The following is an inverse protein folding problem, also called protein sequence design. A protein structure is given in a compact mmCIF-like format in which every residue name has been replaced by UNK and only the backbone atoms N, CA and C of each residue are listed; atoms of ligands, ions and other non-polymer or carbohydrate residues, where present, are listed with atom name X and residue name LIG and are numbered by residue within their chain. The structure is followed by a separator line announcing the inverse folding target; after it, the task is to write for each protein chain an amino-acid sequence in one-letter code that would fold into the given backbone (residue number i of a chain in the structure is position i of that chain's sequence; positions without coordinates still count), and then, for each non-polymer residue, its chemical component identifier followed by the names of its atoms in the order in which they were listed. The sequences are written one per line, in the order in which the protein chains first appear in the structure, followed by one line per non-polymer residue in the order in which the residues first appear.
data_IF_405691832291
#
_entry.id   IF_405691832291
#
_cell.length_a   1.000
_cell.length_b   1.000
_cell.length_c   1.000
_cell.angle_alpha   90.00
_cell.angle_beta   90.00
_cell.angle_gamma   90.00
#
_symmetry.space_group_name_H-M   'P 1'
#
loop_
_entity.id
_entity.type
_entity.pdbx_description
1 polymer ?
#
# COMPACT_ATOMS: atom_id res chain seq x y z
N UNK A 1 1.90 17.34 24.91
CA UNK A 1 0.81 17.87 23.36
C UNK A 1 -0.08 17.15 23.66
N UNK A 2 -1.27 16.99 22.79
CA UNK A 2 -2.53 16.36 22.17
C UNK A 2 -1.74 15.33 21.42
N UNK A 3 -2.26 14.38 21.48
CA UNK A 3 -1.91 13.10 20.39
C UNK A 3 -3.00 13.44 19.06
N UNK A 4 -3.81 13.53 19.17
CA UNK A 4 -4.85 14.34 18.24
C UNK A 4 -4.26 15.44 17.34
N UNK A 5 -3.76 16.62 18.10
CA UNK A 5 -2.85 17.57 17.91
C UNK A 5 -1.67 17.16 16.19
N UNK A 6 -0.93 16.19 17.17
CA UNK A 6 0.65 15.88 16.23
C UNK A 6 0.01 15.29 15.34
N UNK A 7 -1.14 14.38 15.33
CA UNK A 7 -1.33 13.42 13.99
C UNK A 7 -1.72 14.44 12.81
N UNK A 8 -3.10 15.53 13.00
CA UNK A 8 -3.17 16.59 12.70
C UNK A 8 -1.82 16.93 11.68
N UNK A 9 -1.27 17.67 12.34
CA UNK A 9 0.08 18.61 12.20
C UNK A 9 0.72 17.27 11.29
N UNK A 10 1.26 16.10 11.46
CA UNK A 10 1.86 15.07 10.83
C UNK A 10 1.21 15.33 9.37
N UNK A 11 -0.16 14.58 9.71
CA UNK A 11 -1.11 14.53 7.97
C UNK A 11 -1.17 15.59 7.09
N UNK A 12 -1.28 16.62 7.75
CA UNK A 12 -1.17 18.38 7.01
C UNK A 12 0.63 18.21 6.68
N UNK A 13 1.29 18.00 7.44
CA UNK A 13 3.03 17.88 6.42
C UNK A 13 3.09 16.94 5.71
N UNK A 14 2.09 15.98 5.49
CA UNK A 14 2.39 14.70 4.54
C UNK A 14 1.66 15.43 2.88
N UNK A 15 0.44 16.22 3.36
CA UNK A 15 -0.35 16.69 2.17
C UNK A 15 0.55 17.25 1.65
N UNK A 16 0.84 18.21 2.46
CA UNK A 16 2.17 19.69 1.85
C UNK A 16 3.03 18.69 1.45
N UNK A 17 3.62 17.76 1.41
CA UNK A 17 4.96 16.95 0.43
C UNK A 17 4.14 16.70 -0.41
N UNK A 18 3.20 16.41 -0.86
CA UNK A 18 2.26 15.97 -1.91
C UNK A 18 2.08 14.11 -2.04
N UNK A 19 1.96 13.81 -0.90
CA UNK A 19 1.74 12.53 -0.60
C UNK A 19 0.15 12.24 -1.07
N UNK A 20 0.08 11.17 -1.89
CA UNK A 20 -1.14 10.49 -2.22
C UNK A 20 -2.44 10.50 -1.29
N UNK A 21 -3.51 10.72 -1.51
CA UNK A 21 -4.65 10.91 -0.94
C UNK A 21 -4.84 9.31 0.17
N UNK A 22 -4.22 8.12 -0.46
CA UNK A 22 -4.45 6.85 -0.11
C UNK A 22 -3.65 6.50 1.15
N UNK A 23 -2.54 7.29 0.93
CA UNK A 23 -1.01 7.32 1.68
C UNK A 23 -1.27 8.30 2.88
N UNK A 24 -2.30 9.17 3.22
CA UNK A 24 -2.69 9.92 4.09
C UNK A 24 -3.90 9.19 5.00
N UNK A 25 -4.63 8.69 4.13
CA UNK A 25 -5.75 7.75 4.66
C UNK A 25 -5.24 6.53 5.21
N UNK A 26 -4.11 5.83 4.61
CA UNK A 26 -3.72 5.05 5.48
C UNK A 26 -2.68 4.98 6.64
N UNK A 27 -2.05 6.20 6.74
CA UNK A 27 -1.66 6.92 8.04
C UNK A 27 -2.57 7.60 8.76
N UNK A 28 -3.83 7.64 8.72
CA UNK A 28 -4.92 8.15 9.43
C UNK A 28 -5.51 6.64 10.38
N UNK A 29 -5.54 6.22 9.23
CA UNK A 29 -5.43 4.75 10.32
C UNK A 29 -5.26 3.80 11.05
N UNK A 30 -4.11 4.15 10.58
CA UNK A 30 -3.33 3.25 11.14
C UNK A 30 -2.62 4.37 12.66
N UNK A 31 -2.91 5.41 12.45
CA UNK A 31 -2.91 6.41 13.69
C UNK A 31 -4.24 6.67 14.70
N UNK A 32 -5.34 6.21 14.51
CA UNK A 32 -6.44 6.55 14.92
C UNK A 32 -6.64 5.42 16.47
N UNK A 33 -6.33 4.36 15.97
CA UNK A 33 -6.55 3.43 17.76
C UNK A 33 -5.25 3.72 18.74
N UNK A 34 -3.91 4.61 17.65
CA UNK A 34 -2.95 5.14 18.97
C UNK A 34 -3.80 6.44 19.69
N UNK A 35 -4.14 7.18 18.81
CA UNK A 35 -5.35 8.40 19.41
C UNK A 35 -5.82 8.36 20.31
N UNK A 36 -6.54 7.31 19.94
CA UNK A 36 -7.79 6.79 21.26
C UNK A 36 -7.28 6.31 22.57
N UNK A 37 -6.21 5.39 22.31
CA UNK A 37 -5.66 4.93 23.39
C UNK A 37 -5.26 5.95 24.44
N UNK A 38 -4.34 7.04 24.03
CA UNK A 38 -3.44 8.10 24.22
C UNK A 38 -3.55 9.35 23.82
N UNK A 39 -4.60 10.16 24.55
CA UNK A 39 -5.00 11.64 24.81
C UNK A 39 -3.68 12.49 24.99
N UNK A 40 -2.73 12.09 25.27
CA UNK A 40 -1.46 12.75 25.34
C UNK A 40 -0.19 11.93 24.87
N UNK A 41 0.28 12.27 23.62
CA UNK A 41 1.93 11.69 23.16
C UNK A 41 2.32 11.13 24.19
N UNK A 42 2.95 9.89 24.27
CA UNK A 42 3.75 9.56 25.00
C UNK A 42 4.94 9.75 24.90
N UNK A 43 6.12 10.31 25.67
CA UNK A 43 7.81 10.32 25.43
C UNK A 43 8.46 9.37 26.00
N UNK A 44 7.52 8.55 26.49
CA UNK A 44 8.65 7.15 26.89
C UNK A 44 8.82 5.67 26.12
N UNK A 45 9.49 5.08 26.30
CA UNK A 45 8.97 4.01 25.16
C UNK A 45 8.27 2.53 25.46
N UNK A 46 7.91 2.79 27.34
CA UNK A 46 7.33 1.68 27.39
C UNK A 46 5.88 1.45 27.38
N UNK A 47 5.27 2.43 26.97
CA UNK A 47 3.54 3.17 27.32
C UNK A 47 3.79 2.75 24.97
N UNK A 48 4.62 2.58 24.34
CA UNK A 48 4.66 2.44 23.07
C UNK A 48 4.64 0.96 22.62
N UNK A 49 5.44 -0.26 23.18
CA UNK A 49 5.68 -0.98 23.37
C UNK A 49 4.66 -1.45 24.11
N UNK A 50 3.67 -1.57 24.92
CA UNK A 50 2.34 -1.91 25.22
C UNK A 50 1.45 -1.72 24.07
N UNK A 51 1.39 -0.59 23.74
CA UNK A 51 0.10 -0.45 22.76
C UNK A 51 0.99 -1.43 21.49
N UNK A 52 2.29 -1.53 20.73
CA UNK A 52 2.37 -2.60 19.89
C UNK A 52 1.70 -4.32 20.50
N UNK A 53 2.06 -4.22 21.61
CA UNK A 53 1.93 -5.62 22.33
C UNK A 53 0.04 -6.01 21.74
N UNK A 54 -0.64 -4.29 22.33
CA UNK A 54 -1.79 -5.14 22.41
C UNK A 54 -2.20 -4.97 20.56
N UNK A 55 -1.41 -4.63 19.97
CA UNK A 55 -1.99 -5.17 18.29
C UNK A 55 -1.96 -6.75 18.26
N UNK A 56 -3.12 -6.94 17.75
CA UNK A 56 -3.02 -8.56 17.36
C UNK A 56 -3.32 -8.15 15.76
N UNK A 57 -2.86 -9.88 15.33
CA UNK A 57 -3.34 -10.14 13.58
C UNK A 57 -1.45 -10.39 13.17
N UNK A 58 -1.97 -10.59 11.91
CA UNK A 58 -0.43 -10.82 11.06
C UNK A 58 0.71 -9.92 11.31
N UNK A 59 1.97 -10.37 11.63
CA UNK A 59 3.27 -9.96 11.79
C UNK A 59 3.16 -7.97 10.66
N UNK A 60 2.66 -7.80 9.65
CA UNK A 60 2.58 -7.23 9.10
C UNK A 60 1.70 -5.88 9.62
N UNK A 61 0.71 -6.33 10.31
CA UNK A 61 -0.34 -5.29 10.32
C UNK A 61 0.56 -4.52 11.95
N UNK A 62 0.97 -5.49 12.81
CA UNK A 62 1.40 -5.04 13.76
C UNK A 62 3.35 -3.61 13.15
N UNK A 63 3.61 -4.27 12.57
CA UNK A 63 4.80 -3.56 11.84
C UNK A 63 4.57 -2.42 11.15
N UNK A 64 3.32 -2.38 10.23
CA UNK A 64 2.49 -1.48 9.81
C UNK A 64 2.02 0.18 11.18
N UNK A 65 1.59 -0.50 11.71
CA UNK A 65 1.77 0.47 13.43
C UNK A 65 2.44 0.99 13.70
N UNK A 66 4.05 0.11 13.78
CA UNK A 66 5.69 0.27 14.01
C UNK A 66 5.84 1.37 13.41
N UNK A 67 5.47 1.20 11.87
CA UNK A 67 6.34 2.37 10.68
C UNK A 67 5.62 3.57 10.90
N UNK A 68 4.23 3.58 11.05
CA UNK A 68 3.53 4.90 11.27
C UNK A 68 4.00 5.64 12.35
N UNK A 69 3.84 4.84 13.85
CA UNK A 69 4.52 5.68 15.04
C UNK A 69 5.33 6.12 14.36
N UNK A 70 7.13 5.05 13.85
CA UNK A 70 7.53 6.02 13.75
C UNK A 70 8.33 6.79 13.06
N UNK A 71 7.45 6.99 11.90
CA UNK A 71 6.96 8.25 11.01
C UNK A 71 6.97 9.41 11.71
N UNK A 72 5.44 9.72 12.53
CA UNK A 72 4.70 10.40 13.32
C UNK A 72 6.09 10.98 14.54
N UNK A 73 6.46 10.39 15.43
CA UNK A 73 7.92 10.37 16.24
C UNK A 73 8.33 11.42 15.86
N UNK A 74 9.32 10.65 14.55
CA UNK A 74 10.17 11.34 13.86
C UNK A 74 10.38 12.94 13.29
N UNK A 75 8.72 12.93 12.95
CA UNK A 75 8.60 14.30 12.39
C UNK A 75 8.01 15.28 13.48
N UNK A 76 7.58 14.50 14.47
CA UNK A 76 7.27 15.78 15.80
C UNK A 76 7.93 16.04 16.69
N UNK A 77 8.83 15.38 17.10
CA UNK A 77 10.17 15.13 18.18
C UNK A 77 11.13 16.12 17.44
N UNK A 78 11.26 16.08 15.90
CA UNK A 78 12.44 16.34 15.44
C UNK A 78 11.67 18.43 15.10
N UNK A 79 10.67 18.31 14.92
CA UNK A 79 10.28 19.79 14.68
C UNK A 79 10.17 20.93 16.27
N UNK A 80 9.81 20.29 17.44
CA UNK A 80 9.83 20.15 18.66
C UNK A 80 11.62 20.50 19.33
N UNK A 81 12.71 19.71 18.39
CA UNK A 81 13.94 19.72 19.05
C UNK A 81 13.80 18.52 20.63
N UNK A 82 12.76 17.67 20.43
CA UNK A 82 12.94 16.58 21.40
C UNK A 82 13.61 15.09 21.47
N UNK A 83 14.14 14.34 22.52
CA UNK A 83 14.18 12.89 21.90
C UNK A 83 13.04 12.28 21.48
N UNK A 84 13.47 11.31 20.92
CA UNK A 84 12.12 10.68 20.08
C UNK A 84 12.24 9.21 20.79
N UNK A 85 11.49 8.56 21.40
CA UNK A 85 11.01 7.67 22.19
C UNK A 85 11.58 6.50 21.13
N UNK A 86 11.29 6.40 19.69
CA UNK A 86 10.79 5.40 18.92
C UNK A 86 12.47 5.37 18.56
N UNK A 87 13.13 5.84 18.67
CA UNK A 87 14.97 5.23 18.70
C UNK A 87 14.86 4.09 19.66
N UNK A 88 14.44 4.08 20.89
CA UNK A 88 14.60 3.32 21.91
C UNK A 88 13.97 1.89 21.67
N UNK A 89 12.88 1.91 20.53
CA UNK A 89 11.86 0.87 20.06
C UNK A 89 12.31 0.36 19.16
N UNK A 90 12.41 -1.43 19.49
CA UNK A 90 12.95 -2.28 18.37
C UNK A 90 11.57 -2.75 17.27
N UNK A 91 12.01 -2.82 16.07
CA UNK A 91 11.23 -3.57 15.00
C UNK A 91 10.20 -4.04 15.51
N UNK A 92 8.70 -4.87 15.70
CA UNK A 92 8.46 -6.29 15.58
C UNK A 92 8.55 -7.04 14.69
N UNK A 93 9.33 -8.22 15.03
CA UNK A 93 9.56 -9.24 13.76
C UNK A 93 8.40 -9.37 12.77
N UNK A 94 8.61 -8.95 11.37
CA UNK A 94 7.90 -9.41 10.54
C UNK A 94 8.45 -10.36 9.29
N UNK A 95 8.27 -11.29 9.47
CA UNK A 95 8.80 -12.74 8.44
C UNK A 95 8.83 -11.93 7.35
N UNK A 96 9.55 -12.60 6.71
CA UNK A 96 9.45 -12.70 4.43
C UNK A 96 8.29 -13.66 4.45
N UNK A 97 6.93 -12.81 3.74
CA UNK A 97 5.93 -13.77 3.44
C UNK A 97 6.45 -14.17 1.85
N UNK A 98 6.38 -15.59 1.87
CA UNK A 98 6.28 -15.91 0.05
C UNK A 98 5.12 -15.82 -0.71
N UNK A 99 5.02 -15.07 -1.14
CA UNK A 99 3.63 -14.96 -1.86
C UNK A 99 3.33 -16.19 -2.62
N UNK A 100 2.21 -17.01 -2.98
CA UNK A 100 2.13 -18.34 -3.66
C UNK A 100 1.99 -17.49 -5.14
N UNK A 101 2.66 -18.57 -6.35
CA UNK A 101 2.67 -17.87 -7.37
C UNK A 101 1.99 -18.65 -8.29
N UNK A 102 1.47 -18.28 -9.76
CA UNK A 102 0.41 -19.22 -10.34
C UNK A 102 1.57 -19.99 -11.31
N UNK A 103 1.43 -21.12 -11.33
CA UNK A 103 1.51 -22.19 -12.40
C UNK A 103 1.32 -21.73 -13.86
N UNK A 104 1.87 -22.19 -15.17
CA UNK A 104 1.54 -22.08 -15.94
C UNK A 104 0.30 -22.28 -16.79
N UNK A 105 0.00 -24.03 -15.92
CA UNK A 105 -1.04 -24.81 -16.05
C UNK A 105 -2.31 -24.09 -15.23
N UNK A 106 -2.18 -23.46 -14.16
CA UNK A 106 -2.92 -22.59 -13.56
C UNK A 106 -3.42 -21.57 -14.00
N UNK A 107 -2.76 -20.87 -15.30
CA UNK A 107 -2.87 -19.77 -15.88
C UNK A 107 -3.78 -20.54 -16.58
N UNK A 108 -3.94 -21.59 -17.63
CA UNK A 108 -4.50 -21.81 -18.61
C UNK A 108 -5.59 -22.33 -18.26
N UNK A 109 -6.42 -22.51 -17.36
CA UNK A 109 -7.10 -22.81 -16.29
C UNK A 109 -8.01 -21.71 -16.38
N UNK A 110 -6.99 -21.17 -16.22
CA UNK A 110 -8.19 -19.64 -15.44
C UNK A 110 -8.62 -19.05 -16.85
N UNK A 111 -7.71 -18.62 -17.79
CA UNK A 111 -8.08 -18.51 -18.99
C UNK A 111 -9.22 -19.43 -19.59
N UNK A 112 -9.54 -20.92 -19.78
CA UNK A 112 -10.05 -21.23 -20.09
C UNK A 112 -11.61 -21.19 -19.36
N UNK A 113 -10.92 -21.02 -18.61
CA UNK A 113 -12.90 -20.81 -17.12
C UNK A 113 -13.12 -19.35 -17.76
N UNK A 114 -12.30 -18.15 -18.29
CA UNK A 114 -12.92 -17.41 -18.23
C UNK A 114 -13.84 -17.15 -19.76
N UNK A 115 -13.15 -18.01 -20.70
CA UNK A 115 -13.79 -18.46 -21.97
C UNK A 115 -14.80 -19.12 -22.02
N UNK A 116 -14.91 -19.88 -21.31
CA UNK A 116 -16.11 -20.31 -21.07
C UNK A 116 -17.26 -20.36 -20.38
N UNK A 117 -16.74 -19.19 -19.49
CA UNK A 117 -17.87 -18.02 -18.67
C UNK A 117 -18.30 -17.00 -19.79
N UNK A 118 -17.94 -16.87 -21.21
CA UNK A 118 -17.86 -16.07 -22.03
C UNK A 118 -17.68 -14.50 -21.59
N UNK A 119 -16.92 -14.30 -21.04
CA UNK A 119 -16.51 -12.95 -20.24
C UNK A 119 -15.12 -12.60 -21.16
N UNK A 120 -15.35 -12.06 -22.10
CA UNK A 120 -13.84 -11.50 -22.98
C UNK A 120 -13.60 -10.46 -22.22
N UNK A 121 -14.19 -9.73 -21.17
CA UNK A 121 -13.82 -8.46 -20.26
C UNK A 121 -12.12 -9.66 -19.21
N UNK A 122 -13.02 -10.50 -18.68
CA UNK A 122 -11.96 -11.41 -17.89
C UNK A 122 -10.59 -12.15 -18.46
N UNK A 123 -11.35 -12.93 -19.65
CA UNK A 123 -9.87 -13.20 -20.57
C UNK A 123 -9.21 -11.98 -21.04
N UNK A 124 -9.39 -10.77 -21.54
CA UNK A 124 -8.90 -9.72 -21.98
C UNK A 124 -7.98 -8.96 -20.38
N UNK A 125 -8.07 -9.05 -19.52
CA UNK A 125 -7.48 -8.59 -18.32
C UNK A 125 -6.84 -10.07 -18.35
N UNK A 126 -6.69 -11.09 -18.01
CA UNK A 126 -5.65 -12.44 -17.98
C UNK A 126 -5.02 -12.43 -18.63
N UNK A 127 -5.18 -11.91 -19.92
CA UNK A 127 -4.00 -11.80 -20.78
C UNK A 127 -3.39 -11.02 -21.10
N UNK A 128 -3.70 -9.95 -20.52
CA UNK A 128 -2.81 -8.32 -20.11
C UNK A 128 -1.95 -8.58 -19.32
N UNK A 129 -2.68 -9.39 -17.88
CA UNK A 129 -1.59 -9.80 -16.58
C UNK A 129 -0.31 -10.66 -17.20
N UNK A 130 -0.75 -11.68 -18.19
CA UNK A 130 0.12 -12.41 -18.21
C UNK A 130 1.27 -11.82 -19.24
N UNK A 131 1.20 -11.03 -20.24
CA UNK A 131 1.81 -10.29 -21.41
C UNK A 131 2.78 -9.55 -20.48
N UNK A 132 2.68 -8.44 -19.82
CA UNK A 132 3.34 -7.14 -19.20
C UNK A 132 3.02 -7.20 -17.61
N UNK A 133 2.71 -8.35 -16.58
CA UNK A 133 2.64 -8.25 -15.63
C UNK A 133 2.11 -7.03 -14.89
N UNK A 134 1.27 -5.78 -16.04
CA UNK A 134 0.92 -4.90 -15.22
C UNK A 134 -0.10 -4.95 -13.52
N UNK A 135 0.09 -3.52 -13.06
CA UNK A 135 -0.63 -3.83 -11.62
C UNK A 135 -2.33 -3.68 -12.13
N UNK A 136 -2.80 -4.44 -10.96
CA UNK A 136 -4.51 -4.46 -10.73
C UNK A 136 -5.00 -3.15 -11.10
N UNK A 137 -4.24 -1.93 -10.57
CA UNK A 137 -4.78 -0.60 -10.45
C UNK A 137 -4.68 0.15 -11.52
N UNK A 138 -3.27 -0.57 -12.45
CA UNK A 138 -3.50 -0.04 -13.67
C UNK A 138 -4.24 -0.17 -15.16
N UNK A 139 -4.73 -1.62 -15.11
CA UNK A 139 -5.42 -1.92 -15.82
C UNK A 139 -6.85 -2.02 -15.29
N UNK A 140 -7.12 -1.96 -14.55
CA UNK A 140 -8.62 -1.39 -14.46
C UNK A 140 -9.33 -0.20 -14.68
N UNK A 141 -8.09 0.48 -15.04
CA UNK A 141 -8.16 1.94 -15.23
C UNK A 141 -7.85 2.62 -16.69
N UNK A 142 -7.62 1.76 -17.73
CA UNK A 142 -7.71 1.80 -18.76
C UNK A 142 -8.28 1.99 -19.78
N UNK A 143 -8.16 2.95 -20.61
CA UNK A 143 -9.22 3.94 -21.44
C UNK A 143 -9.05 3.34 -22.64
N UNK A 144 -10.19 3.77 -23.59
CA UNK A 144 -9.93 3.17 -25.42
C UNK A 144 -8.59 4.07 -25.74
N UNK A 145 -8.30 5.17 -25.13
CA UNK A 145 -7.56 6.50 -25.68
C UNK A 145 -5.97 5.98 -25.38
N UNK A 146 -6.21 4.90 -24.58
CA UNK A 146 -4.36 4.50 -24.02
C UNK A 146 -4.36 3.02 -24.21
N UNK A 147 -5.11 2.44 -25.29
CA UNK A 147 -4.99 1.48 -26.41
C UNK A 147 -3.94 2.11 -27.13
N UNK A 148 -2.88 1.44 -27.65
CA UNK A 148 -2.00 1.63 -28.83
C UNK A 148 -1.84 0.53 -29.92
N UNK A 149 -1.32 0.73 -31.10
CA UNK A 149 -0.90 -0.87 -31.93
C UNK A 149 -0.91 -2.09 -31.30
N UNK A 150 0.34 -1.60 -30.77
CA UNK A 150 0.94 -2.81 -30.19
C UNK A 150 1.94 -2.42 -29.01
N UNK A 151 0.83 -1.60 -27.76
CA UNK A 151 1.11 -1.03 -26.73
C UNK A 151 -0.21 -0.45 -26.19
N UNK A 152 0.24 -0.40 -24.55
CA UNK A 152 -0.74 0.40 -23.75
C UNK A 152 0.13 1.18 -23.23
N UNK A 153 -0.95 2.32 -22.89
CA UNK A 153 0.04 3.36 -22.43
C UNK A 153 -0.74 3.03 -20.34
N UNK A 154 -0.31 2.97 -19.64
CA UNK A 154 -0.65 2.64 -18.08
C UNK A 154 -0.12 3.92 -17.15
N UNK A 155 -0.98 4.15 -16.59
CA UNK A 155 -0.67 4.97 -15.22
C UNK A 155 -1.18 4.78 -13.81
N UNK A 156 -0.35 4.73 -12.77
CA UNK A 156 -0.58 3.97 -11.52
C UNK A 156 0.79 4.34 -10.47
N UNK A 157 0.79 4.00 -9.77
CA UNK A 157 1.79 3.99 -8.63
C UNK A 157 3.21 4.64 -8.82
N UNK A 158 3.59 3.81 -9.63
CA UNK A 158 5.08 4.21 -10.15
C UNK A 158 5.30 5.45 -11.35
N UNK A 159 4.34 5.85 -11.31
CA UNK A 159 3.89 6.62 -12.73
C UNK A 159 3.75 6.44 -13.98
N UNK A 160 3.46 6.91 -15.33
CA UNK A 160 3.12 7.31 -16.31
C UNK A 160 4.10 5.70 -17.53
N UNK A 161 4.17 4.60 -18.05
CA UNK A 161 4.70 4.09 -19.13
C UNK A 161 3.96 3.13 -20.01
N UNK A 162 4.64 3.29 -21.32
CA UNK A 162 4.35 1.98 -22.26
C UNK A 162 4.45 1.09 -22.06
N UNK A 163 3.70 0.18 -22.26
CA UNK A 163 4.04 -1.30 -22.35
C UNK A 163 3.85 -2.06 -23.17
N UNK A 164 4.61 -3.19 -24.20
CA UNK A 164 4.38 -3.98 -25.23
C UNK A 164 3.14 -4.85 -24.74
N UNK A 165 2.27 -5.08 -25.73
CA UNK A 165 1.13 -5.99 -25.75
C UNK A 165 1.16 -7.58 -27.11
N UNK A 166 0.63 -8.38 -26.71
CA UNK A 166 1.17 -9.38 -27.52
C UNK A 166 -0.01 -9.53 -28.68
N UNK A 167 -0.09 -10.08 -29.77
CA UNK A 167 -1.19 -10.31 -30.65
C UNK A 167 -2.54 -10.91 -30.02
N UNK A 168 -2.12 -11.84 -29.28
CA UNK A 168 -3.15 -12.93 -29.15
C UNK A 168 -4.32 -11.89 -28.21
N UNK A 169 -3.41 -10.82 -27.08
CA UNK A 169 -4.39 -9.87 -26.17
C UNK A 169 -5.29 -9.21 -26.81
N UNK A 170 -4.33 -8.19 -28.10
CA UNK A 170 -4.84 -7.09 -28.75
C UNK A 170 -6.00 -7.69 -29.36
N UNK A 171 -5.98 -9.11 -29.76
CA UNK A 171 -7.22 -9.06 -30.06
C UNK A 171 -8.52 -9.41 -29.97
N UNK A 172 -8.90 -9.06 -28.52
CA UNK A 172 -9.35 -9.64 -27.27
C UNK A 172 -10.36 -8.25 -27.02
#
# INVERSE_FOLDING_TARGET
MKTQQAIQAFLYNRKALNRSPRTLEWYASMLARFAFRYSKLPMKPEPIDDFLDSIKGQPETKHGYYRSLKALYRFTCRRQRLANPMELIDSPSCPRKIMPTLELRQMMQLLDLAERAGSLRDKAMLSLYLDNGARVGEVVTLRKQDLGDTTIRVEGKIGQREIPISEETRRL
#
